data_IF_276417249033
#
_entry.id   IF_276417249033
#
_cell.length_a   1.000
_cell.length_b   1.000
_cell.length_c   1.000
_cell.angle_alpha   90.00
_cell.angle_beta   90.00
_cell.angle_gamma   90.00
#
_symmetry.space_group_name_H-M   'P 1'
#
loop_
_entity.id
_entity.type
_entity.pdbx_description
1 polymer ?
#
# COMPACT_ATOMS: atom_id res chain seq x y z
N UNK A 1 0.18 -44.44 12.38
CA UNK A 1 0.81 -43.49 13.22
C UNK A 1 0.80 -42.73 12.54
N UNK A 2 -0.10 -40.97 12.83
CA UNK A 2 -0.54 -40.11 12.13
C UNK A 2 0.16 -38.90 13.18
N UNK A 3 1.28 -38.55 13.03
CA UNK A 3 1.57 -37.25 13.65
C UNK A 3 0.92 -35.56 13.78
N UNK A 4 0.47 -35.84 14.67
CA UNK A 4 -0.42 -34.22 14.34
C UNK A 4 0.58 -33.06 14.87
N UNK A 5 0.96 -32.30 13.95
CA UNK A 5 1.58 -30.99 13.90
C UNK A 5 0.50 -30.09 14.98
N UNK A 6 0.34 -29.80 15.97
CA UNK A 6 0.24 -28.40 16.74
C UNK A 6 1.19 -27.25 16.45
N UNK A 7 0.50 -26.64 15.52
CA UNK A 7 1.41 -25.16 14.79
C UNK A 7 0.61 -24.32 16.31
N UNK A 8 1.64 -23.94 17.26
CA UNK A 8 1.74 -22.95 18.17
C UNK A 8 1.80 -21.87 17.34
N UNK A 9 0.16 -21.05 17.36
CA UNK A 9 0.04 -19.88 16.64
C UNK A 9 0.87 -19.02 18.22
N UNK A 10 1.96 -18.51 17.99
CA UNK A 10 2.43 -17.36 19.14
C UNK A 10 1.75 -16.17 18.55
N UNK A 11 0.44 -15.97 19.09
CA UNK A 11 -0.19 -14.55 19.42
C UNK A 11 0.98 -13.78 20.05
N UNK A 12 1.63 -12.84 18.82
CA UNK A 12 2.16 -11.69 19.13
C UNK A 12 1.40 -10.88 20.08
N UNK A 13 1.90 -10.13 21.21
CA UNK A 13 1.28 -9.19 22.06
C UNK A 13 1.25 -8.60 21.44
N UNK A 14 -0.46 -7.92 20.68
CA UNK A 14 -0.75 -6.40 20.21
C UNK A 14 0.08 -5.42 21.95
N UNK A 15 0.82 -4.85 21.16
CA UNK A 15 1.43 -3.54 22.07
C UNK A 15 0.17 -3.16 22.09
N UNK A 16 -0.91 -3.03 22.84
CA UNK A 16 -1.25 -1.71 23.56
C UNK A 16 -0.34 -0.94 23.42
N UNK A 17 -0.19 0.05 23.42
CA UNK A 17 0.37 1.25 23.39
C UNK A 17 -0.45 1.92 24.22
N UNK A 18 0.59 2.13 25.52
CA UNK A 18 0.61 2.89 26.17
C UNK A 18 -0.24 4.84 25.94
N UNK A 19 -1.54 5.23 26.50
CA UNK A 19 -1.44 6.28 26.31
C UNK A 19 -1.24 7.29 25.56
N UNK A 20 -1.07 7.25 24.33
CA UNK A 20 -0.30 8.21 23.02
C UNK A 20 -1.72 8.78 22.49
N UNK A 21 -1.59 9.90 21.93
CA UNK A 21 -2.63 10.39 21.72
C UNK A 21 -2.07 9.56 20.08
N UNK A 22 -3.55 8.96 19.08
CA UNK A 22 -3.35 8.55 18.13
C UNK A 22 -2.74 9.57 17.26
N UNK A 23 -2.19 9.20 16.26
CA UNK A 23 -1.53 10.33 15.50
C UNK A 23 -2.56 11.28 14.84
N UNK A 24 -1.73 12.25 14.43
CA UNK A 24 -2.95 13.16 13.22
C UNK A 24 -3.00 12.52 12.38
N UNK A 25 -4.57 12.02 11.60
CA UNK A 25 -4.22 11.89 10.37
C UNK A 25 -4.59 12.76 9.25
N UNK A 26 -4.18 12.58 7.99
CA UNK A 26 -4.43 13.34 6.90
C UNK A 26 -5.96 13.61 6.73
N UNK A 27 -6.59 14.64 6.02
CA UNK A 27 -7.56 14.53 5.06
C UNK A 27 -7.44 13.58 3.92
N UNK A 28 -8.27 12.74 3.92
CA UNK A 28 -8.27 11.65 2.73
C UNK A 28 -8.40 12.06 1.44
N UNK A 29 -9.29 13.08 0.89
CA UNK A 29 -8.58 13.95 -0.22
C UNK A 29 -7.65 14.48 -0.81
N UNK A 30 -7.17 15.56 0.10
CA UNK A 30 -6.02 15.82 0.04
C UNK A 30 -4.56 14.71 0.08
N UNK A 31 -4.76 13.85 0.87
CA UNK A 31 -3.74 12.74 0.49
C UNK A 31 -3.82 11.96 -0.62
N UNK A 32 -4.87 11.52 -0.65
CA UNK A 32 -5.04 11.30 -2.44
C UNK A 32 -4.52 12.08 -3.29
N UNK A 33 -4.23 13.08 -3.30
CA UNK A 33 -4.18 14.21 -4.52
C UNK A 33 -2.46 14.32 -4.25
N UNK A 34 -1.64 14.29 -3.42
CA UNK A 34 -0.30 13.82 -2.75
C UNK A 34 -0.27 12.58 -3.02
N UNK A 35 -1.07 11.43 -3.28
CA UNK A 35 -0.60 10.29 -3.43
C UNK A 35 -0.52 9.64 -5.53
N UNK A 36 -1.27 11.10 -6.03
CA UNK A 36 -1.56 10.69 -7.15
C UNK A 36 -0.85 11.49 -7.96
N UNK A 37 -0.10 13.16 -7.64
CA UNK A 37 1.40 13.87 -7.45
C UNK A 37 2.33 13.02 -7.26
N UNK A 38 2.98 12.36 -6.23
CA UNK A 38 4.29 11.48 -5.88
C UNK A 38 4.04 10.61 -7.14
N UNK A 39 3.05 9.34 -7.38
CA UNK A 39 3.45 8.36 -8.40
C UNK A 39 3.62 8.94 -9.74
N UNK A 40 2.89 9.99 -10.03
CA UNK A 40 3.19 10.60 -11.19
C UNK A 40 4.16 11.30 -11.15
N UNK A 41 5.20 11.72 -10.50
CA UNK A 41 6.31 12.05 -10.55
C UNK A 41 7.48 11.09 -10.83
N UNK A 42 7.28 9.84 -11.17
CA UNK A 42 8.46 8.83 -11.87
C UNK A 42 8.15 8.60 -13.13
N UNK A 43 9.29 8.59 -13.46
CA UNK A 43 9.82 7.81 -14.88
C UNK A 43 8.55 6.37 -14.96
N UNK A 44 8.16 6.32 -16.61
CA UNK A 44 7.66 5.42 -16.61
C UNK A 44 8.42 4.35 -17.95
N UNK A 45 9.16 4.88 -17.97
CA UNK A 45 9.65 4.42 -19.41
C UNK A 45 11.05 3.34 -19.29
N UNK A 46 11.15 2.98 -17.84
CA UNK A 46 11.79 1.89 -17.42
C UNK A 46 13.21 2.09 -16.46
N UNK A 47 13.06 3.75 -16.32
CA UNK A 47 14.09 4.15 -15.45
C UNK A 47 14.23 3.66 -14.17
N UNK A 48 13.09 3.19 -13.43
CA UNK A 48 12.93 2.46 -12.06
C UNK A 48 12.95 1.04 -12.67
N UNK A 49 14.03 0.21 -12.70
CA UNK A 49 13.35 -1.27 -13.20
C UNK A 49 12.91 -2.36 -12.62
N UNK A 50 12.00 -3.46 -12.38
CA UNK A 50 11.77 -4.26 -11.62
C UNK A 50 12.39 -5.07 -11.19
N UNK A 51 12.85 -5.23 -9.74
CA UNK A 51 14.06 -6.31 -9.44
C UNK A 51 13.43 -6.73 -7.75
N UNK A 52 13.25 -8.01 -7.70
CA UNK A 52 12.66 -8.67 -6.48
C UNK A 52 13.84 -10.06 -6.09
N UNK A 53 14.71 -9.59 -5.49
CA UNK A 53 15.43 -11.12 -4.67
C UNK A 53 14.48 -12.00 -4.50
N UNK A 54 15.63 -13.23 -4.13
CA UNK A 54 14.72 -14.27 -3.87
C UNK A 54 15.01 -14.66 -2.33
N UNK A 55 15.98 -13.21 -1.87
CA UNK A 55 16.32 -13.74 -0.29
C UNK A 55 17.18 -12.15 -0.06
N UNK A 56 16.88 -11.73 1.05
CA UNK A 56 17.79 -10.62 1.98
C UNK A 56 16.64 -9.90 2.59
N UNK A 57 17.02 -8.35 2.90
CA UNK A 57 16.41 -7.63 3.67
C UNK A 57 16.19 -6.12 2.97
N UNK A 58 16.52 -6.66 1.66
CA UNK A 58 15.90 -5.56 0.29
C UNK A 58 14.99 -4.61 0.20
N UNK A 59 15.00 -4.03 0.40
CA UNK A 59 13.00 -3.12 0.89
C UNK A 59 12.80 -2.80 -0.32
N UNK A 60 13.10 -2.49 -1.62
CA UNK A 60 12.84 -2.43 -3.20
C UNK A 60 12.25 -1.00 -2.84
N UNK A 61 12.99 -0.50 -2.91
CA UNK A 61 12.66 1.37 -2.63
C UNK A 61 13.78 1.83 -4.11
N UNK A 62 13.14 3.22 -4.57
CA UNK A 62 14.04 3.41 -5.54
C UNK A 62 15.15 4.50 -5.11
N UNK A 63 14.75 4.78 -3.87
CA UNK A 63 16.02 6.07 -3.16
C UNK A 63 15.49 5.62 -1.51
N UNK A 64 16.33 6.29 -0.81
CA UNK A 64 17.04 6.39 0.46
C UNK A 64 15.26 7.23 1.31
N UNK A 65 14.69 6.53 1.91
CA UNK A 65 13.10 7.05 2.66
C UNK A 65 13.59 7.28 4.23
N UNK A 66 13.27 8.67 4.25
CA UNK A 66 13.85 9.44 5.79
C UNK A 66 12.39 9.38 6.29
N UNK A 67 12.26 9.55 7.81
CA UNK A 67 11.66 9.52 8.61
C UNK A 67 12.29 10.49 9.85
N UNK A 68 11.45 12.07 9.95
CA UNK A 68 12.30 12.60 11.12
C UNK A 68 13.72 12.73 11.33
N UNK A 69 14.80 12.87 9.67
CA UNK A 69 15.95 12.89 9.55
C UNK A 69 16.70 11.29 9.71
N UNK A 70 15.01 10.29 10.08
CA UNK A 70 16.71 9.21 10.17
C UNK A 70 15.88 8.05 9.29
N UNK A 71 17.46 6.73 8.87
CA UNK A 71 16.57 6.36 7.17
C UNK A 71 16.11 5.54 7.82
N UNK A 72 14.90 4.95 7.11
CA UNK A 72 14.10 4.14 7.63
C UNK A 72 13.82 2.88 6.52
N UNK A 73 14.07 3.29 4.92
CA UNK A 73 14.39 2.35 3.83
C UNK A 73 15.48 2.75 3.29
N UNK A 74 16.81 1.87 2.97
CA UNK A 74 17.91 2.13 1.85
C UNK A 74 17.20 1.71 0.99
N UNK A 75 17.83 2.97 -0.23
CA UNK A 75 17.33 3.11 -1.62
C UNK A 75 18.13 1.86 -2.29
N UNK A 76 17.78 1.81 -3.46
CA UNK A 76 18.62 0.43 -4.46
C UNK A 76 19.37 1.55 -5.63
N UNK A 77 21.11 1.68 -5.46
CA UNK A 77 21.75 2.51 -5.91
C UNK A 77 21.42 2.41 -7.53
N UNK A 78 21.34 1.31 -7.84
CA UNK A 78 20.16 1.86 -9.48
C UNK A 78 18.94 2.28 -9.71
N UNK A 79 18.18 2.40 -8.67
CA UNK A 79 17.12 2.74 -8.93
C UNK A 79 15.78 1.67 -8.68
N UNK A 80 16.28 0.38 -8.88
CA UNK A 80 15.19 -0.40 -9.24
C UNK A 80 14.31 -0.50 -7.59
N UNK A 81 12.67 -1.23 -8.19
CA UNK A 81 12.39 -1.60 -6.81
C UNK A 81 11.39 -2.98 -7.50
N UNK A 82 10.41 -2.77 -5.82
CA UNK A 82 8.77 -4.15 -6.36
C UNK A 82 7.82 -3.38 -6.05
N UNK A 83 6.91 -3.68 -6.32
CA UNK A 83 5.64 -3.16 -5.98
C UNK A 83 5.25 -2.62 -4.37
N UNK A 84 5.52 -3.47 -3.74
CA UNK A 84 5.04 -3.60 -2.14
C UNK A 84 6.31 -2.22 -2.09
N UNK A 85 7.56 -2.21 -1.80
CA UNK A 85 8.01 -1.25 -1.89
C UNK A 85 8.03 0.08 -2.46
N UNK A 86 7.81 0.08 -3.51
CA UNK A 86 7.74 1.75 -4.16
C UNK A 86 6.15 2.17 -3.53
N UNK A 87 4.89 1.26 -3.67
CA UNK A 87 3.97 1.75 -2.88
C UNK A 87 4.31 2.28 -1.56
N UNK A 88 4.89 1.46 -0.66
CA UNK A 88 5.58 2.05 0.43
C UNK A 88 5.87 3.53 0.49
N UNK A 89 7.05 3.69 -0.50
CA UNK A 89 7.81 4.54 -0.74
C UNK A 89 6.85 5.85 -0.98
N UNK A 90 6.06 5.93 -2.26
CA UNK A 90 5.08 6.91 -2.44
C UNK A 90 4.25 6.99 -1.40
N UNK A 91 3.86 5.98 -0.23
CA UNK A 91 3.31 6.51 1.10
C UNK A 91 4.07 7.47 1.77
N UNK A 92 5.11 7.21 1.96
CA UNK A 92 6.04 7.63 2.72
C UNK A 92 6.43 9.65 2.33
N UNK A 93 6.63 9.53 0.78
CA UNK A 93 6.90 10.84 0.19
C UNK A 93 5.52 11.89 -0.09
N UNK A 94 4.19 10.52 0.10
CA UNK A 94 2.58 11.49 0.34
C UNK A 94 2.26 12.11 1.75
N UNK A 95 3.27 11.44 2.79
CA UNK A 95 3.37 12.29 4.01
C UNK A 95 4.32 13.03 3.89
N UNK A 96 5.45 13.08 3.17
CA UNK A 96 6.17 14.30 3.56
C UNK A 96 5.36 15.21 2.45
N UNK A 97 4.66 15.45 1.33
CA UNK A 97 4.29 16.18 0.70
C UNK A 97 3.35 17.09 1.56
N UNK A 98 1.73 16.17 1.85
CA UNK A 98 1.50 16.90 2.88
C UNK A 98 1.37 17.86 4.14
N UNK A 99 2.54 17.15 4.52
CA UNK A 99 3.37 18.04 5.95
C UNK A 99 3.89 19.27 5.27
N UNK A 100 3.99 19.28 4.22
CA UNK A 100 5.11 20.72 4.05
C UNK A 100 3.68 22.05 4.08
N UNK A 101 2.48 21.57 3.95
CA UNK A 101 1.42 22.58 3.88
C UNK A 101 0.17 22.55 5.12
N UNK A 102 0.20 21.52 6.01
CA UNK A 102 -0.31 20.71 6.84
C UNK A 102 -0.08 20.95 8.11
N UNK A 103 -1.04 21.55 8.92
CA UNK A 103 -0.74 21.81 10.32
C UNK A 103 -1.75 21.17 10.97
N UNK A 104 -2.16 19.82 12.22
CA UNK A 104 -0.93 19.41 12.91
C UNK A 104 0.06 18.31 11.30
N UNK A 105 0.90 18.23 11.58
CA UNK A 105 1.64 17.23 10.42
C UNK A 105 1.09 16.00 10.80
N UNK A 106 0.53 15.06 9.41
CA UNK A 106 0.47 14.30 9.66
C UNK A 106 1.34 13.01 10.19
N UNK A 107 1.21 11.68 10.82
CA UNK A 107 1.75 10.91 11.42
C UNK A 107 3.02 11.17 12.11
N UNK A 108 2.95 12.67 12.37
CA UNK A 108 4.34 12.90 13.20
C UNK A 108 4.45 12.49 14.94
N UNK A 109 3.49 11.66 15.46
CA UNK A 109 3.60 11.17 16.92
C UNK A 109 4.50 9.88 16.43
N UNK A 110 4.28 9.39 15.49
CA UNK A 110 5.09 8.07 15.39
C UNK A 110 6.77 8.10 15.61
N UNK A 111 6.89 6.63 16.29
CA UNK A 111 8.60 6.42 16.21
C UNK A 111 8.89 6.14 15.13
N UNK A 112 10.32 5.83 14.75
CA UNK A 112 10.79 5.47 13.69
C UNK A 112 10.60 3.41 13.84
N UNK A 113 10.63 2.91 14.82
CA UNK A 113 10.25 1.29 15.14
C UNK A 113 8.56 1.31 14.64
N UNK A 114 8.23 2.59 15.07
CA UNK A 114 6.57 2.70 14.39
C UNK A 114 6.34 2.37 12.74
N UNK A 115 7.03 3.33 12.44
CA UNK A 115 7.63 3.44 10.93
C UNK A 115 7.87 1.82 10.29
N UNK A 116 9.05 1.30 10.76
CA UNK A 116 9.40 -0.22 10.25
C UNK A 116 8.28 -1.30 10.52
N UNK A 117 7.80 -1.13 11.54
CA UNK A 117 6.59 -2.25 12.21
C UNK A 117 5.45 -2.20 11.00
N UNK A 118 5.16 -0.93 10.67
CA UNK A 118 4.21 -0.42 9.53
C UNK A 118 4.36 -0.94 8.18
N UNK A 119 5.84 -0.66 7.91
CA UNK A 119 6.37 -1.69 6.57
C UNK A 119 6.32 -3.07 6.31
N UNK A 120 6.65 -3.57 7.70
CA UNK A 120 6.76 -5.01 8.01
C UNK A 120 5.38 -5.59 7.22
N UNK A 121 4.48 -4.90 8.18
CA UNK A 121 2.98 -5.25 7.64
C UNK A 121 2.43 -4.79 6.25
N UNK A 122 2.90 -3.51 5.93
CA UNK A 122 2.35 -3.40 4.54
C UNK A 122 3.04 -4.43 3.33
N UNK A 123 4.30 -4.86 3.92
CA UNK A 123 4.83 -5.80 3.14
C UNK A 123 4.38 -7.27 3.24
N UNK A 124 3.41 -7.73 3.86
CA UNK A 124 2.72 -8.98 4.46
C UNK A 124 4.32 -10.00 4.65
N UNK A 125 4.91 -9.63 5.70
CA UNK A 125 6.54 -10.25 6.30
C UNK A 125 5.77 -10.92 7.24
N UNK A 126 4.44 -10.39 8.00
CA UNK A 126 4.04 -11.45 8.95
C UNK A 126 3.02 -12.80 8.77
N UNK A 127 2.77 -12.77 7.15
CA UNK A 127 2.48 -13.67 6.09
C UNK A 127 0.97 -13.30 5.91
N UNK A 128 0.68 -12.67 6.56
CA UNK A 128 -0.59 -11.99 6.14
C UNK A 128 -0.88 -11.40 4.28
N UNK A 129 -1.58 -12.13 4.08
CA UNK A 129 -2.11 -11.81 2.61
C UNK A 129 -2.54 -10.64 2.01
N UNK A 130 -3.47 -10.04 3.63
CA UNK A 130 -3.84 -8.46 3.32
C UNK A 130 -2.96 -7.41 3.21
N UNK A 131 -1.81 -7.45 3.53
CA UNK A 131 -0.60 -6.69 2.94
C UNK A 131 -0.71 -5.30 3.24
N UNK A 132 -0.66 -4.39 2.46
CA UNK A 132 -1.27 -3.16 2.83
C UNK A 132 -2.65 -2.72 3.95
N UNK A 133 -3.37 -3.46 3.36
CA UNK A 133 -4.99 -3.80 4.24
C UNK A 133 -4.87 -3.53 5.45
N UNK A 134 -3.79 -4.98 6.50
CA UNK A 134 -3.28 -4.88 7.59
C UNK A 134 -2.83 -3.94 8.32
N UNK A 135 -1.50 -3.33 7.66
CA UNK A 135 -1.30 -2.32 7.90
C UNK A 135 -1.72 -1.18 8.28
N UNK A 136 -2.86 -0.67 7.33
CA UNK A 136 -3.43 0.48 7.55
C UNK A 136 -4.34 0.26 8.59
N UNK A 137 -4.93 -0.84 8.57
CA UNK A 137 -6.33 -1.13 9.49
C UNK A 137 -5.46 -1.23 11.07
N UNK A 138 -4.42 -1.81 11.38
CA UNK A 138 -3.64 -2.20 12.47
C UNK A 138 -3.38 -0.86 12.80
N UNK A 139 -2.85 0.14 12.50
CA UNK A 139 -2.37 1.11 12.88
C UNK A 139 -3.71 2.61 12.68
N UNK A 140 -4.76 1.96 12.15
CA UNK A 140 -5.84 2.92 12.58
C UNK A 140 -6.04 4.52 11.66
N UNK A 141 -4.79 3.81 10.54
CA UNK A 141 -4.48 5.49 9.82
C UNK A 141 -5.36 5.87 8.60
N UNK A 142 -6.35 4.72 8.39
CA UNK A 142 -7.48 4.49 7.45
C UNK A 142 -8.80 3.98 7.41
N UNK A 143 -9.13 3.41 6.50
CA UNK A 143 -10.51 2.92 5.94
C UNK A 143 -10.12 1.63 5.15
N UNK A 144 -11.35 0.46 4.89
CA UNK A 144 -11.40 -0.29 3.96
C UNK A 144 -12.54 0.22 3.22
N UNK A 145 -12.08 0.27 1.90
CA UNK A 145 -12.99 0.49 0.84
C UNK A 145 -13.60 -1.14 0.42
N UNK A 146 -14.94 -1.15 0.91
CA UNK A 146 -15.79 -2.79 0.88
C UNK A 146 -16.44 -2.31 -0.57
N UNK A 147 -17.21 -1.72 -1.04
CA UNK A 147 -17.64 -1.37 -2.45
C UNK A 147 -16.84 -1.04 -3.37
N UNK A 148 -16.92 -1.84 -4.72
CA UNK A 148 -15.45 -1.80 -5.85
C UNK A 148 -16.24 -0.23 -6.15
N UNK A 149 -17.41 0.13 -6.27
CA UNK A 149 -17.46 1.41 -6.73
C UNK A 149 -17.50 2.75 -5.44
N UNK A 150 -16.56 2.68 -4.98
CA UNK A 150 -16.21 3.21 -3.80
C UNK A 150 -14.99 4.04 -3.91
N UNK A 151 -14.25 2.63 -4.68
CA UNK A 151 -12.45 2.45 -5.12
C UNK A 151 -12.84 4.04 -5.57
N UNK A 152 -11.40 4.84 -5.28
CA UNK A 152 -11.11 5.75 -6.38
C UNK A 152 -9.36 6.03 -6.74
N UNK A 153 -9.37 6.86 -7.55
CA UNK A 153 -7.69 6.95 -8.00
C UNK A 153 -6.82 7.32 -6.68
N UNK A 154 -5.69 6.76 -6.36
CA UNK A 154 -4.74 7.01 -5.35
C UNK A 154 -5.26 6.21 -3.98
N UNK A 155 -6.29 5.29 -3.72
CA UNK A 155 -6.51 4.25 -3.04
C UNK A 155 -5.45 3.19 -3.00
N UNK A 156 -5.01 2.69 -2.43
CA UNK A 156 -3.66 1.66 -1.80
C UNK A 156 -4.69 0.54 -2.25
N UNK A 157 -4.02 -0.31 -2.91
CA UNK A 157 -4.54 -1.94 -3.21
C UNK A 157 -3.51 -3.02 -2.98
N UNK A 158 -4.04 -4.50 -2.60
CA UNK A 158 -3.25 -5.64 -2.40
C UNK A 158 -4.08 -6.63 -3.15
N UNK A 159 -3.45 -7.03 -3.82
CA UNK A 159 -4.63 -8.03 -4.63
C UNK A 159 -3.74 -9.53 -4.90
N UNK A 160 -4.74 -10.48 -5.50
CA UNK A 160 -4.15 -11.60 -5.56
C UNK A 160 -4.90 -12.74 -6.59
N UNK A 161 -3.83 -13.22 -7.32
CA UNK A 161 -4.20 -13.67 -8.78
C UNK A 161 -4.59 -15.43 -8.51
N UNK A 162 -5.27 -16.04 -9.62
CA UNK A 162 -5.66 -17.41 -9.33
C UNK A 162 -4.45 -18.44 -8.98
N UNK A 163 -2.99 -17.74 -10.05
CA UNK A 163 -2.10 -18.55 -9.63
C UNK A 163 -1.08 -18.58 -8.18
N UNK A 164 -1.98 -17.45 -7.27
CA UNK A 164 -1.10 -17.62 -5.62
C UNK A 164 -0.03 -16.20 -5.32
N UNK A 165 -0.06 -15.80 -7.09
CA UNK A 165 0.62 -13.82 -6.90
C UNK A 165 0.03 -13.09 -6.39
N UNK A 166 0.36 -12.46 -5.36
CA UNK A 166 -0.11 -11.43 -4.97
C UNK A 166 0.12 -9.88 -5.84
N UNK A 167 0.35 -8.74 -5.75
CA UNK A 167 0.58 -7.68 -5.79
C UNK A 167 0.08 -6.44 -5.01
N UNK A 168 0.71 -5.58 -5.01
CA UNK A 168 0.66 -3.78 -4.36
C UNK A 168 0.81 -3.36 -5.36
N UNK A 169 -0.48 -2.44 -5.81
CA UNK A 169 -0.91 -1.54 -5.85
C UNK A 169 -1.43 0.29 -6.05
N UNK A 170 -1.16 1.03 -6.66
CA UNK A 170 -2.60 2.45 -6.35
C UNK A 170 -3.60 2.35 -7.14
N UNK A 171 -4.85 2.09 -6.65
CA UNK A 171 -6.01 2.38 -7.43
C UNK A 171 -5.87 3.65 -8.56
N UNK A 172 -6.64 3.05 -9.81
CA UNK A 172 -6.71 4.01 -10.86
C UNK A 172 -8.57 3.60 -11.31
N UNK A 173 -8.72 2.83 -11.47
CA UNK A 173 -10.14 2.71 -11.89
C UNK A 173 -10.91 1.29 -12.37
N UNK A 174 -11.63 0.58 -12.23
CA UNK A 174 -12.62 -0.45 -12.62
C UNK A 174 -12.86 -0.36 -14.02
N UNK A 175 -12.69 -1.31 -14.64
CA UNK A 175 -12.96 -1.11 -16.25
C UNK A 175 -14.34 -2.27 -15.76
N UNK A 176 -15.38 -1.81 -16.19
CA UNK A 176 -16.85 -2.57 -16.74
C UNK A 176 -17.16 -2.91 -18.22
N UNK A 177 -17.62 -3.97 -18.27
CA UNK A 177 -18.37 -4.63 -19.38
C UNK A 177 -19.96 -3.47 -19.45
N UNK A 178 -20.31 -4.05 -20.89
CA UNK A 178 -22.12 -3.38 -20.84
C UNK A 178 -23.04 -3.98 -20.17
N UNK A 179 -22.57 -5.01 -19.28
CA UNK A 179 -23.79 -5.46 -18.03
C UNK A 179 -23.54 -5.10 -16.89
N UNK A 180 -21.84 -4.09 -16.96
CA UNK A 180 -21.27 -3.52 -15.26
C UNK A 180 -20.58 -4.45 -14.30
N UNK A 181 -20.31 -5.73 -15.24
CA UNK A 181 -19.50 -6.57 -14.30
C UNK A 181 -17.94 -6.13 -14.52
N UNK A 182 -17.28 -5.94 -13.54
CA UNK A 182 -15.77 -5.67 -13.24
C UNK A 182 -15.07 -6.49 -14.12
N UNK A 183 -14.48 -6.08 -15.44
CA UNK A 183 -13.70 -7.19 -16.33
C UNK A 183 -12.22 -6.79 -16.05
N UNK A 184 -11.67 -5.71 -15.48
CA UNK A 184 -10.34 -5.08 -15.34
C UNK A 184 -9.86 -4.35 -14.15
N UNK A 185 -8.83 -4.40 -13.02
CA UNK A 185 -8.23 -2.88 -12.90
C UNK A 185 -7.37 -2.83 -13.59
N UNK A 186 -7.20 -1.13 -13.57
CA UNK A 186 -6.01 -0.47 -13.75
C UNK A 186 -5.25 0.46 -12.44
N UNK A 187 -4.05 0.33 -12.62
CA UNK A 187 -3.41 0.38 -11.35
C UNK A 187 -1.90 0.67 -12.01
N UNK A 188 -1.20 1.71 -10.76
CA UNK A 188 0.32 2.21 -10.93
C UNK A 188 0.71 1.69 -10.33
N UNK A 189 1.88 1.05 -10.22
CA UNK A 189 2.77 0.25 -9.80
C UNK A 189 4.10 -0.53 -10.49
N UNK A 190 4.83 -1.35 -9.75
CA UNK A 190 6.38 -1.82 -10.38
C UNK A 190 5.99 -3.54 -10.40
N UNK A 191 6.41 -3.96 -11.84
CA UNK A 191 6.03 -5.34 -12.41
C UNK A 191 7.30 -5.38 -13.44
N UNK A 192 7.54 -6.79 -13.58
CA UNK A 192 8.24 -7.21 -14.68
C UNK A 192 7.47 -6.73 -15.94
N UNK A 193 6.48 -6.83 -16.16
CA UNK A 193 5.42 -6.91 -17.58
C UNK A 193 5.49 -5.22 -17.77
N UNK A 194 5.77 -4.36 -17.07
CA UNK A 194 5.85 -3.21 -17.26
C UNK A 194 7.50 -2.48 -17.56
N UNK A 195 8.61 -3.32 -17.07
CA UNK A 195 10.08 -3.21 -17.33
C UNK A 195 10.17 -2.30 -15.95
N UNK A 196 9.50 -2.42 -14.86
CA UNK A 196 9.91 -1.65 -13.22
C UNK A 196 8.25 -0.43 -13.37
N UNK A 197 8.35 0.77 -12.76
CA UNK A 197 7.48 1.16 -12.48
C UNK A 197 6.30 1.97 -13.95
N UNK A 198 5.09 1.62 -13.97
CA UNK A 198 4.16 2.20 -14.90
C UNK A 198 2.99 1.68 -14.75
N UNK A 199 2.05 2.29 -15.40
CA UNK A 199 0.77 2.40 -15.52
C UNK A 199 0.32 0.57 -16.12
N UNK A 200 -0.54 -0.05 -15.21
CA UNK A 200 -0.91 -1.42 -16.16
C UNK A 200 -2.40 -1.34 -15.84
N UNK A 201 -3.13 -2.62 -17.13
CA UNK A 201 -4.28 -3.30 -16.54
C UNK A 201 -4.01 -4.67 -16.19
N UNK A 202 -5.15 -4.81 -15.53
CA UNK A 202 -5.00 -7.12 -15.57
C UNK A 202 -6.25 -7.29 -15.50
N UNK A 203 -6.52 -8.43 -16.00
CA UNK A 203 -7.93 -8.81 -16.00
C UNK A 203 -8.47 -9.88 -14.82
N UNK A 204 -9.42 -9.04 -14.12
CA UNK A 204 -10.48 -9.87 -13.18
C UNK A 204 -11.27 -11.19 -13.68
N UNK A 205 -10.85 -12.14 -12.77
CA UNK A 205 -11.13 -13.67 -13.33
C UNK A 205 -10.24 -15.04 -13.39
N UNK A 206 -10.68 -15.83 -13.63
CA UNK A 206 -9.83 -17.12 -13.67
C UNK A 206 -9.44 -17.39 -15.00
N UNK A 207 -8.20 -18.71 -15.01
CA UNK A 207 -7.00 -19.14 -14.03
C UNK A 207 -6.34 -18.23 -13.54
N UNK A 208 -5.79 -17.15 -13.99
CA UNK A 208 -4.76 -16.55 -13.96
C UNK A 208 -4.67 -14.88 -13.43
N UNK A 209 -5.66 -14.25 -13.96
CA UNK A 209 -6.49 -13.03 -13.14
C UNK A 209 -6.56 -12.81 -11.96
N UNK A 210 -7.32 -11.58 -12.01
CA UNK A 210 -7.33 -10.81 -10.30
C UNK A 210 -8.36 -11.54 -10.00
N UNK A 211 -7.95 -11.84 -8.81
CA UNK A 211 -9.49 -12.38 -7.81
C UNK A 211 -9.91 -11.66 -7.14
N UNK A 212 -11.48 -11.47 -7.64
CA UNK A 212 -12.00 -9.67 -7.15
C UNK A 212 -12.35 -10.21 -5.00
N UNK A 213 -12.76 -11.20 -4.73
CA UNK A 213 -12.82 -11.45 -3.54
C UNK A 213 -11.45 -11.19 -2.69
N UNK A 214 -10.19 -11.03 -3.17
CA UNK A 214 -9.10 -11.29 -2.35
C UNK A 214 -8.40 -9.61 -3.09
N UNK A 215 -9.26 -8.88 -3.27
CA UNK A 215 -9.02 -7.16 -3.32
C UNK A 215 -9.24 -7.03 -2.21
N UNK A 216 -7.93 -6.20 -1.57
CA UNK A 216 -8.24 -5.32 -0.58
C UNK A 216 -7.89 -3.98 -1.05
N UNK A 217 -9.33 -3.11 -0.59
CA UNK A 217 -8.38 -1.37 -0.99
C UNK A 217 -8.34 -0.79 0.62
N UNK A 218 -7.49 -0.22 0.26
CA UNK A 218 -7.53 0.97 2.02
C UNK A 218 -7.69 2.67 1.10
N UNK A 219 -7.98 2.94 2.06
CA UNK A 219 -7.90 4.88 1.42
C UNK A 219 -7.42 5.36 3.15
N UNK A 220 -6.56 5.75 2.74
CA UNK A 220 -5.57 6.56 4.18
C UNK A 220 -5.89 7.78 4.74
N UNK A 221 -6.25 8.62 5.55
CA UNK A 221 -6.45 9.54 6.18
C UNK A 221 -7.82 9.50 6.47
N UNK A 222 -8.56 10.82 7.25
CA UNK A 222 -9.70 10.98 7.80
C UNK A 222 -10.75 11.48 6.35
N UNK A 223 -11.96 10.69 6.46
CA UNK A 223 -13.45 11.23 5.76
C UNK A 223 -13.15 12.78 5.47
N UNK A 224 -13.17 13.15 4.64
CA UNK A 224 -13.10 14.91 4.14
C UNK A 224 -14.53 15.26 5.15
N UNK A 225 -14.07 16.41 5.60
CA UNK A 225 -15.50 17.58 6.06
C UNK A 225 -16.81 17.50 5.37
N UNK A 226 -16.26 17.77 3.72
CA UNK A 226 -17.10 16.82 3.11
C UNK A 226 -18.38 16.17 3.08
N UNK A 227 -17.73 15.27 3.45
CA UNK A 227 -18.37 13.49 3.45
C UNK A 227 -19.45 13.73 5.15
N UNK A 228 -18.61 13.95 5.79
CA UNK A 228 -19.05 14.00 6.75
C UNK A 228 -20.94 14.40 7.99
N UNK A 229 -20.79 15.58 6.56
CA UNK A 229 -22.50 15.74 6.52
C UNK A 229 -23.50 15.21 5.84
N UNK A 230 -23.51 13.67 5.68
CA UNK A 230 -24.53 12.62 5.02
C UNK A 230 -24.59 11.64 6.12
N UNK A 231 -24.22 11.38 6.90
CA UNK A 231 -24.47 10.48 8.43
C UNK A 231 -25.15 11.35 9.54
#
# INVERSE_FOLDING_TARGET
>A
MKRIWTQFVLALPILAASGAESPPLPDADAFAQCVLTVSASYPTDGTNAYYWPKQGEWKGVTRDVFYNGELVAKGDEQGRCHCSGITWEVFMRAIEEYNRTHNPKALHTWTVEDIKQFQFLWFGSDGNKRCIHNAVLTYGIGTEIKEPADARPGDFVQFWRGNGSGHSCIFQEWVRDDAGNITHLKYWSAQKKTNGISFNMETVGDPKGIILDQVYIVRIGKPSSAESSKN
#
